data_IF_224387264091
#
_entry.id   IF_224387264091
#
_cell.length_a   1.000
_cell.length_b   1.000
_cell.length_c   1.000
_cell.angle_alpha   90.00
_cell.angle_beta   90.00
_cell.angle_gamma   90.00
#
_symmetry.space_group_name_H-M   'P 1'
#
loop_
_entity.id
_entity.type
_entity.pdbx_description
1 polymer ?
#
# COMPACT_ATOMS: atom_id res chain seq x y z
N UNK A 1 -13.25 32.17 -3.67
CA UNK A 1 -12.10 32.40 -3.80
C UNK A 1 -11.85 31.58 -2.45
N UNK A 2 -11.73 29.82 -2.61
CA UNK A 2 -11.18 29.09 -1.88
C UNK A 2 -10.32 29.41 -0.90
N UNK A 3 -10.59 29.83 0.51
CA UNK A 3 -9.88 29.98 1.72
C UNK A 3 -8.70 28.54 1.82
N UNK A 4 -7.88 28.53 1.52
CA UNK A 4 -7.02 27.35 1.69
C UNK A 4 -5.93 27.51 3.09
N UNK A 5 -6.34 28.70 3.77
CA UNK A 5 -5.65 29.00 4.94
C UNK A 5 -5.68 27.93 6.00
N UNK A 6 -6.73 27.04 5.82
CA UNK A 6 -7.00 26.03 6.60
C UNK A 6 -6.35 24.20 6.56
N UNK A 7 -6.03 24.19 5.17
CA UNK A 7 -5.55 23.72 4.61
C UNK A 7 -4.43 22.35 5.75
N UNK A 8 -4.73 21.87 6.53
CA UNK A 8 -4.21 20.75 7.64
C UNK A 8 -4.12 19.74 6.93
N UNK A 9 -4.42 18.99 5.32
CA UNK A 9 -4.31 17.38 5.25
C UNK A 9 -2.89 17.75 4.69
N UNK A 10 -2.18 16.88 4.71
CA UNK A 10 -1.06 16.13 3.76
C UNK A 10 -1.01 14.95 3.11
N UNK A 11 -1.18 15.38 2.08
CA UNK A 11 -1.44 14.11 0.64
C UNK A 11 -0.01 13.71 0.37
N UNK A 12 -0.21 12.12 0.84
CA UNK A 12 1.16 11.40 0.23
C UNK A 12 0.92 9.93 -0.89
N UNK A 13 0.82 10.37 -1.94
CA UNK A 13 1.27 9.48 -3.18
C UNK A 13 2.25 8.71 -3.24
N UNK A 14 2.24 7.43 -3.04
CA UNK A 14 3.27 6.54 -2.72
C UNK A 14 3.58 5.95 -3.94
N UNK A 15 5.23 6.16 -3.80
CA UNK A 15 5.53 5.51 -5.22
C UNK A 15 6.06 3.93 -5.20
N UNK A 16 6.82 2.79 -6.03
CA UNK A 16 6.96 1.77 -5.87
C UNK A 16 8.14 1.29 -4.84
N UNK A 17 9.36 2.59 -4.45
CA UNK A 17 10.06 2.47 -3.21
C UNK A 17 9.21 2.73 -1.85
N UNK A 18 8.22 3.02 -2.25
CA UNK A 18 7.77 3.25 -0.40
C UNK A 18 6.77 1.60 -0.19
N UNK A 19 6.44 1.02 -0.60
CA UNK A 19 5.39 -0.38 -0.64
C UNK A 19 6.38 -1.60 -1.11
N UNK A 20 6.17 -2.75 -0.22
CA UNK A 20 6.51 -3.66 -0.41
C UNK A 20 6.43 -4.70 -1.62
N UNK A 21 6.98 -4.66 -2.88
CA UNK A 21 6.89 -4.98 -3.65
C UNK A 21 6.54 -6.34 -4.10
N UNK A 22 7.13 -7.20 -3.29
CA UNK A 22 7.05 -8.22 -3.38
C UNK A 22 5.78 -8.92 -2.76
N UNK A 23 4.98 -8.17 -1.82
CA UNK A 23 3.52 -8.57 -0.99
C UNK A 23 3.16 -10.10 -1.77
N UNK A 24 2.11 -9.58 -2.75
CA UNK A 24 1.49 -10.77 -3.20
C UNK A 24 2.01 -11.56 -3.91
N UNK A 25 3.48 -11.64 -4.36
CA UNK A 25 4.01 -12.61 -5.08
C UNK A 25 4.48 -14.10 -4.15
N UNK A 26 4.64 -13.46 -2.92
CA UNK A 26 5.35 -14.41 -1.75
C UNK A 26 4.03 -14.83 -1.48
N UNK A 27 3.14 -14.85 -0.92
CA UNK A 27 1.79 -15.10 -0.51
C UNK A 27 1.52 -16.69 -0.94
N UNK A 28 0.77 -17.58 -0.08
CA UNK A 28 0.78 -19.09 -0.52
C UNK A 28 -0.58 -18.96 -1.95
N UNK A 29 -0.74 -19.74 -2.00
CA UNK A 29 -1.86 -19.95 -2.92
C UNK A 29 -3.29 -20.15 -1.54
N UNK A 30 -4.30 -20.00 -2.37
CA UNK A 30 -5.55 -19.55 -1.48
C UNK A 30 -5.22 -18.45 -0.43
N UNK A 31 -4.72 -17.67 -0.55
CA UNK A 31 -4.46 -16.80 0.93
C UNK A 31 -5.24 -15.54 0.46
N UNK A 32 -6.51 -14.87 0.93
CA UNK A 32 -7.39 -14.55 0.97
C UNK A 32 -7.04 -13.16 0.25
N UNK A 33 -5.95 -12.71 0.57
CA UNK A 33 -5.30 -11.15 -0.40
C UNK A 33 -5.40 -11.60 -1.64
N UNK A 34 -5.20 -12.60 -2.09
CA UNK A 34 -4.65 -12.64 -3.80
C UNK A 34 -6.05 -12.27 -3.91
N UNK A 35 -7.58 -12.91 -3.63
CA UNK A 35 -9.05 -12.90 -4.06
C UNK A 35 -9.26 -11.71 -3.79
N UNK A 36 -8.64 -10.80 -2.73
CA UNK A 36 -9.07 -9.25 -2.71
C UNK A 36 -8.31 -8.68 -3.05
N UNK A 37 -7.08 -8.63 -4.16
CA UNK A 37 -6.09 -7.92 -4.99
C UNK A 37 -6.93 -7.98 -6.09
N UNK A 38 -7.05 -9.10 -6.74
CA UNK A 38 -8.56 -9.55 -8.07
C UNK A 38 -9.47 -8.69 -7.89
N UNK A 39 -9.71 -8.16 -7.29
CA UNK A 39 -11.36 -7.31 -6.94
C UNK A 39 -11.21 -5.73 -7.01
N UNK A 40 -9.78 -5.12 -6.49
CA UNK A 40 -9.40 -4.19 -6.28
C UNK A 40 -9.46 -3.22 -7.47
N UNK A 41 -10.04 -2.07 -7.47
CA UNK A 41 -9.92 -0.87 -8.57
C UNK A 41 -9.05 0.54 -8.13
N UNK A 42 -8.56 1.18 -8.89
CA UNK A 42 -8.20 2.27 -8.02
C UNK A 42 -9.39 3.30 -7.84
N UNK A 43 -9.33 4.30 -7.01
CA UNK A 43 -10.51 5.01 -6.25
C UNK A 43 -10.79 4.27 -4.93
N UNK A 44 -10.38 2.70 -4.75
CA UNK A 44 -10.77 2.08 -3.91
C UNK A 44 -10.15 2.45 -2.64
N UNK A 45 -11.12 2.74 -1.36
CA UNK A 45 -10.52 2.83 -0.12
C UNK A 45 -9.73 1.67 0.63
N UNK A 46 -8.69 2.52 1.50
CA UNK A 46 -7.64 1.67 2.13
C UNK A 46 -7.73 2.28 3.60
N UNK A 47 -7.44 1.52 4.07
CA UNK A 47 -7.03 1.44 5.79
C UNK A 47 -5.42 1.49 5.96
N UNK A 48 -5.00 1.71 7.15
CA UNK A 48 -3.57 1.81 7.09
C UNK A 48 -3.38 0.99 8.60
N UNK A 49 -2.84 -0.03 9.27
CA UNK A 49 -2.63 -0.74 10.31
C UNK A 49 -1.41 -0.87 10.64
N UNK A 50 -1.09 -0.69 11.79
CA UNK A 50 0.44 -0.75 12.07
C UNK A 50 0.76 -2.19 12.73
N UNK A 51 1.43 -3.19 12.01
CA UNK A 51 1.55 -4.29 12.60
C UNK A 51 3.43 -4.13 12.52
N UNK A 52 3.26 -4.80 13.89
CA UNK A 52 5.45 -4.59 14.01
C UNK A 52 6.07 -3.67 13.51
N UNK A 53 7.13 -3.86 12.82
CA UNK A 53 7.60 -2.67 12.33
C UNK A 53 7.00 -2.47 10.78
N UNK A 54 5.79 -2.46 10.27
CA UNK A 54 5.60 -1.96 9.30
C UNK A 54 4.06 -1.87 9.17
N UNK A 55 3.69 -1.10 8.05
CA UNK A 55 2.37 -0.60 7.99
C UNK A 55 1.70 -1.60 6.92
N UNK A 56 0.54 -2.41 7.07
CA UNK A 56 -0.50 -3.04 6.66
C UNK A 56 -1.41 -2.48 5.47
N UNK A 57 -1.60 -2.10 4.57
CA UNK A 57 -2.56 -1.68 3.69
C UNK A 57 -3.76 -2.70 3.89
N UNK A 58 -4.55 -2.23 3.98
CA UNK A 58 -5.61 -3.33 4.41
C UNK A 58 -7.37 -2.73 3.15
N UNK A 59 -7.45 -3.08 2.66
CA UNK A 59 -9.03 -3.20 1.59
C UNK A 59 -10.04 -2.48 3.09
N UNK A 60 -11.58 -2.22 2.38
CA UNK A 60 -12.54 -2.28 3.09
C UNK A 60 -12.96 -3.54 3.67
N UNK A 61 -12.79 -4.71 4.02
CA UNK A 61 -13.34 -5.67 4.55
C UNK A 61 -11.88 -5.79 5.40
N UNK A 62 -11.21 -5.53 5.39
CA UNK A 62 -10.25 -5.38 6.73
C UNK A 62 -9.00 -6.54 5.93
N UNK A 63 -9.12 -6.63 4.75
CA UNK A 63 -8.26 -7.84 4.05
C UNK A 63 -6.48 -6.91 3.52
N UNK A 64 -5.40 -7.69 4.12
CA UNK A 64 -4.58 -6.99 3.50
C UNK A 64 -4.31 -7.62 2.38
N UNK A 65 -4.23 -6.05 1.79
CA UNK A 65 -3.81 -6.42 0.67
C UNK A 65 -2.20 -5.54 -0.25
N UNK A 66 -1.90 -5.09 1.14
CA UNK A 66 -0.60 -4.41 1.17
C UNK A 66 0.34 -4.67 1.95
N UNK A 67 1.79 -4.20 1.73
CA UNK A 67 2.73 -3.93 2.55
C UNK A 67 3.33 -2.25 2.27
N UNK A 68 3.48 -1.26 3.69
CA UNK A 68 4.61 -0.64 3.10
C UNK A 68 5.70 -0.75 3.45
N UNK A 69 6.35 0.20 3.00
CA UNK A 69 8.30 -0.33 3.10
C UNK A 69 8.74 -0.11 4.61
N UNK A 70 9.67 -1.06 5.50
CA UNK A 70 10.10 -0.74 6.39
C UNK A 70 10.21 0.12 6.69
N UNK A 71 11.11 1.42 5.56
CA UNK A 71 11.53 2.84 5.72
C UNK A 71 10.63 3.95 6.09
N UNK A 72 9.23 3.39 5.00
CA UNK A 72 8.00 4.58 5.09
C UNK A 72 7.68 4.61 6.65
N UNK A 73 7.83 6.23 6.76
CA UNK A 73 7.68 6.89 7.50
C UNK A 73 6.16 7.67 7.49
N UNK A 74 4.89 7.63 8.39
CA UNK A 74 3.97 8.69 7.97
C UNK A 74 4.79 9.96 8.10
N UNK A 75 3.97 11.48 7.91
CA UNK A 75 4.87 12.60 8.52
C UNK A 75 4.31 12.81 9.80
N UNK A 76 5.48 13.88 10.26
CA UNK A 76 5.50 14.01 11.16
C UNK A 76 4.68 14.51 11.83
N UNK A 77 3.79 14.53 13.46
CA UNK A 77 3.19 14.73 13.99
C UNK A 77 1.54 15.01 13.33
N UNK A 78 1.49 13.45 12.64
CA UNK A 78 0.18 13.95 11.59
C UNK A 78 -0.62 12.59 11.87
N UNK A 79 -1.68 12.54 11.58
CA UNK A 79 -2.96 11.29 11.62
C UNK A 79 -3.63 11.13 10.46
N UNK A 80 -3.49 9.52 10.57
CA UNK A 80 -4.04 8.96 9.24
C UNK A 80 -5.77 9.72 9.25
N UNK A 81 -5.92 9.68 8.03
CA UNK A 81 -7.13 10.44 8.11
C UNK A 81 -8.14 9.39 6.97
N UNK A 82 -7.43 8.92 5.97
CA UNK A 82 -8.16 8.22 4.58
C UNK A 82 -6.37 7.68 3.86
N UNK A 83 -6.75 6.71 3.05
CA UNK A 83 -6.23 6.45 1.83
C UNK A 83 -7.22 5.88 0.71
N UNK A 84 -6.90 5.76 -0.41
CA UNK A 84 -7.07 5.40 -1.74
C UNK A 84 -6.02 4.43 -2.55
N UNK A 85 -6.79 3.54 -3.26
CA UNK A 85 -6.32 2.89 -4.35
C UNK A 85 -5.48 3.91 -5.19
N UNK A 86 -4.42 4.01 -5.51
CA UNK A 86 -3.94 5.29 -6.38
C UNK A 86 -3.64 4.54 -7.88
N UNK A 87 -3.14 3.37 -7.29
CA UNK A 87 -2.64 2.74 -8.96
C UNK A 87 -3.02 1.28 -8.46
N UNK A 88 -2.28 0.80 -9.42
CA UNK A 88 -2.39 -0.77 -9.26
C UNK A 88 -1.39 -1.03 -10.79
N UNK A 89 -0.49 -2.00 -10.40
CA UNK A 89 0.95 -2.24 -11.11
C UNK A 89 0.84 -3.52 -11.52
N UNK A 90 1.30 -3.65 -12.58
CA UNK A 90 1.49 -5.58 -12.52
C UNK A 90 3.09 -5.95 -12.40
N UNK A 91 3.67 -6.55 -11.50
CA UNK A 91 4.90 -7.06 -11.25
C UNK A 91 5.46 -8.34 -11.55
N UNK A 92 6.44 -8.66 -12.32
CA UNK A 92 6.93 -10.15 -12.84
C UNK A 92 8.14 -10.54 -11.84
N UNK A 93 8.24 -11.79 -11.68
CA UNK A 93 9.24 -12.31 -11.00
C UNK A 93 10.92 -11.91 -11.49
N UNK A 94 10.94 -11.78 -12.38
CA UNK A 94 12.07 -11.30 -13.22
C UNK A 94 12.38 -9.69 -12.81
N UNK A 95 11.74 -8.71 -12.86
CA UNK A 95 11.66 -7.71 -11.88
C UNK A 95 12.29 -7.29 -10.61
N UNK A 96 12.73 -9.25 -10.15
CA UNK A 96 13.21 -9.27 -8.45
C UNK A 96 14.34 -9.39 -8.96
N UNK A 97 15.68 -8.67 -8.34
CA UNK A 97 16.97 -9.56 -7.96
C UNK A 97 16.91 -10.76 -7.72
N UNK A 98 18.03 -11.22 -8.60
CA UNK A 98 17.87 -12.84 -8.52
C UNK A 98 18.07 -13.25 -7.06
N UNK A 99 18.36 -12.93 -5.55
CA UNK A 99 18.53 -13.08 -4.53
C UNK A 99 17.36 -13.14 -4.00
N UNK A 100 16.42 -12.83 -4.42
CA UNK A 100 15.05 -12.89 -3.91
C UNK A 100 13.39 -13.30 -4.73
N UNK A 101 14.29 -14.07 -6.13
CA UNK A 101 13.25 -14.94 -6.71
C UNK A 101 12.77 -16.06 -6.33
N UNK A 102 13.57 -16.40 -5.42
CA UNK A 102 13.96 -17.79 -5.06
C UNK A 102 12.14 -18.01 -3.94
N UNK A 103 12.36 -16.33 -3.57
CA UNK A 103 10.82 -16.49 -1.98
C UNK A 103 9.78 -16.09 -3.22
N UNK A 104 9.86 -15.80 -4.40
CA UNK A 104 8.50 -15.64 -5.03
C UNK A 104 8.27 -16.83 -5.35
N UNK A 105 6.69 -17.21 -5.04
CA UNK A 105 5.67 -18.18 -5.73
C UNK A 105 5.06 -17.95 -6.89
N UNK A 106 4.75 -16.87 -7.36
CA UNK A 106 4.16 -16.34 -8.74
C UNK A 106 5.37 -15.94 -10.22
N UNK A 107 4.97 -15.84 -11.06
CA UNK A 107 5.32 -15.57 -12.37
C UNK A 107 4.89 -13.73 -12.39
N UNK A 108 3.85 -13.69 -11.97
CA UNK A 108 3.02 -12.40 -12.16
C UNK A 108 2.22 -12.19 -10.95
N UNK A 109 2.44 -10.62 -10.17
CA UNK A 109 1.21 -10.55 -9.63
C UNK A 109 1.22 -9.05 -9.47
N UNK A 110 -0.14 -8.20 -8.81
CA UNK A 110 -0.18 -7.11 -8.50
C UNK A 110 0.61 -6.08 -7.47
N UNK A 111 0.89 -5.32 -7.20
CA UNK A 111 1.11 -4.14 -6.48
C UNK A 111 0.18 -2.88 -6.23
N UNK A 112 -0.03 -2.72 -5.25
CA UNK A 112 -0.84 -1.49 -4.93
C UNK A 112 -0.48 -0.42 -4.41
N UNK A 113 -0.35 0.78 -5.14
CA UNK A 113 0.30 2.39 -4.75
C UNK A 113 -0.83 2.84 -4.30
N UNK A 114 -1.09 3.11 -3.03
CA UNK A 114 -2.00 3.97 -2.23
C UNK A 114 -1.58 5.68 -2.25
N UNK A 115 -2.36 6.46 -2.11
CA UNK A 115 -2.41 7.76 -2.37
C UNK A 115 -3.37 7.89 -0.34
N UNK A 116 -2.35 8.42 0.35
CA UNK A 116 -2.70 8.17 1.61
C UNK A 116 -2.68 10.13 2.42
N UNK A 117 -3.62 10.43 3.29
CA UNK A 117 -3.97 11.62 3.55
C UNK A 117 -3.65 11.66 5.06
N UNK A 118 -3.13 12.24 5.24
CA UNK A 118 -2.70 12.77 6.78
C UNK A 118 -3.15 14.22 7.14
N UNK A 119 -4.08 14.32 8.78
CA UNK A 119 -4.07 15.50 9.48
C UNK A 119 -2.68 15.98 10.16
N UNK A 120 -2.33 16.90 10.12
CA UNK A 120 -1.48 17.64 11.13
C UNK A 120 -2.20 17.90 12.79
N UNK A 121 -1.79 16.99 13.53
CA UNK A 121 -1.97 17.44 14.92
C UNK A 121 -1.87 18.49 15.33
N UNK A 122 -2.75 19.11 15.80
CA UNK A 122 -2.42 20.45 16.59
C UNK A 122 -1.39 20.80 17.39
#
# INVERSE_FOLDING_TARGET
MLDISDCQQIYCTLDPSEVDLGFAGRLADGNQSLAALERLSAGDSVNLEHDGDRWLIQDNDGVVIGRLAKKFTPPEAAEFVKGSVFAITERYRTDSADEYQHLINREQWPVVLPELVFRKSA
#
